data_IF_946877381746
#
_entry.id   IF_946877381746
#
_cell.length_a   1.000
_cell.length_b   1.000
_cell.length_c   1.000
_cell.angle_alpha   90.00
_cell.angle_beta   90.00
_cell.angle_gamma   90.00
#
_symmetry.space_group_name_H-M   'P 1'
#
loop_
_entity.id
_entity.type
_entity.pdbx_description
1 polymer ?
#
# COMPACT_ATOMS: atom_id res chain seq x y z
N UNK A 1 6.75 14.84 -7.60
CA UNK A 1 5.40 14.44 -7.60
C UNK A 1 5.40 13.78 -8.91
N UNK A 2 4.69 12.67 -9.02
CA UNK A 2 4.67 11.56 -10.52
C UNK A 2 2.72 11.91 -10.40
N UNK A 3 1.96 12.07 -11.22
CA UNK A 3 0.61 11.70 -11.79
C UNK A 3 0.63 10.89 -12.49
N UNK A 4 0.24 9.66 -11.85
CA UNK A 4 -0.17 8.29 -13.08
C UNK A 4 -1.98 8.34 -13.05
N UNK A 5 -2.21 8.18 -14.72
CA UNK A 5 -3.13 8.18 -14.71
C UNK A 5 -3.81 6.67 -15.54
N UNK A 6 -5.20 5.91 -15.01
CA UNK A 6 -4.98 5.10 -15.65
C UNK A 6 -5.34 4.94 -17.05
N UNK A 7 -5.51 4.16 -17.90
CA UNK A 7 -5.45 3.52 -19.18
C UNK A 7 -7.05 3.56 -19.51
N UNK A 8 -6.97 4.45 -20.66
CA UNK A 8 -8.58 4.97 -21.06
C UNK A 8 -9.34 3.28 -21.42
N UNK A 9 -10.41 3.47 -21.36
CA UNK A 9 -10.96 2.10 -21.08
C UNK A 9 -11.71 1.63 -22.86
N UNK A 10 -10.97 1.35 -23.72
CA UNK A 10 -11.16 0.77 -25.19
C UNK A 10 -12.84 0.44 -25.27
N UNK A 11 -13.53 0.62 -24.67
CA UNK A 11 -14.92 0.22 -24.48
C UNK A 11 -15.99 1.86 -24.68
N UNK A 12 -16.81 1.14 -25.45
CA UNK A 12 -18.45 2.27 -25.65
C UNK A 12 -18.56 2.13 -23.92
N UNK A 13 -18.18 2.94 -23.54
CA UNK A 13 -18.91 3.26 -21.75
C UNK A 13 -18.90 4.02 -21.34
N UNK A 14 -20.53 4.50 -21.72
CA UNK A 14 -20.52 6.05 -21.39
C UNK A 14 -21.18 6.25 -19.78
N UNK A 15 -20.01 6.43 -19.25
CA UNK A 15 -20.05 7.00 -17.98
C UNK A 15 -19.32 6.04 -16.83
N UNK A 16 -20.10 6.01 -15.48
CA UNK A 16 -19.79 5.01 -14.46
C UNK A 16 -20.41 3.59 -14.69
N UNK A 17 -20.70 2.64 -15.56
CA UNK A 17 -21.17 1.96 -15.72
C UNK A 17 -20.52 0.54 -16.22
N UNK A 18 -18.78 0.74 -16.22
CA UNK A 18 -17.71 -0.16 -16.44
C UNK A 18 -17.34 -0.77 -14.90
N UNK A 19 -17.87 -0.34 -14.30
CA UNK A 19 -16.99 -0.59 -12.60
C UNK A 19 -16.41 -2.05 -12.13
N UNK A 20 -16.26 -2.78 -13.22
CA UNK A 20 -15.64 -4.38 -12.96
C UNK A 20 -14.02 -4.51 -13.60
N UNK A 21 -13.18 -3.45 -14.33
CA UNK A 21 -11.93 -3.28 -14.79
C UNK A 21 -10.70 -3.28 -13.81
N UNK A 22 -9.96 -4.14 -13.56
CA UNK A 22 -9.00 -3.99 -12.95
C UNK A 22 -7.95 -3.12 -13.10
N UNK A 23 -7.77 -1.75 -12.69
CA UNK A 23 -6.94 -0.76 -13.31
C UNK A 23 -5.51 -1.10 -12.72
N UNK A 24 -4.69 -1.36 -13.70
CA UNK A 24 -3.23 -1.42 -13.72
C UNK A 24 -2.42 0.00 -14.25
N UNK A 25 -1.39 0.80 -13.11
CA UNK A 25 -0.72 1.31 -13.33
C UNK A 25 0.37 1.53 -13.11
N UNK A 26 1.37 1.88 -13.93
CA UNK A 26 2.98 1.49 -13.93
C UNK A 26 3.59 2.83 -13.54
N UNK A 27 4.45 2.75 -12.37
CA UNK A 27 4.96 3.98 -12.36
C UNK A 27 6.37 3.82 -12.59
N UNK A 28 7.66 4.77 -12.26
CA UNK A 28 9.01 4.22 -12.48
C UNK A 28 9.40 4.83 -11.08
N UNK A 29 10.36 4.07 -10.36
CA UNK A 29 10.51 4.67 -9.02
C UNK A 29 12.42 3.80 -8.98
N UNK A 30 12.81 4.70 -8.02
CA UNK A 30 14.38 4.59 -7.41
C UNK A 30 13.93 3.50 -5.97
N UNK A 31 15.00 2.27 -6.10
CA UNK A 31 15.03 1.74 -4.91
C UNK A 31 15.80 2.20 -3.67
N UNK A 32 15.70 1.70 -2.69
CA UNK A 32 15.90 2.17 -1.55
C UNK A 32 15.79 4.17 -1.10
N UNK A 33 14.44 3.99 -1.58
CA UNK A 33 13.98 5.34 -1.21
C UNK A 33 12.49 4.89 -0.65
N UNK A 34 12.09 6.02 -0.25
CA UNK A 34 10.68 5.99 0.57
C UNK A 34 9.36 6.62 -0.67
N UNK A 35 8.57 6.30 -0.76
CA UNK A 35 7.27 7.26 -1.71
C UNK A 35 6.13 7.25 -0.95
N UNK A 36 5.15 8.88 -0.95
CA UNK A 36 3.53 8.37 -0.30
C UNK A 36 3.01 8.48 -1.59
N UNK A 37 1.70 7.71 -1.74
CA UNK A 37 1.21 7.21 -2.71
C UNK A 37 -0.31 7.81 -2.16
N UNK A 38 -0.93 8.19 -2.87
CA UNK A 38 -2.26 9.07 -2.63
C UNK A 38 -3.00 8.84 -3.92
N UNK A 39 -4.46 8.35 -3.50
CA UNK A 39 -5.38 8.27 -4.92
C UNK A 39 -6.09 9.63 -4.88
N UNK A 40 -6.79 9.53 -5.61
CA UNK A 40 -7.55 11.07 -6.05
C UNK A 40 -9.04 10.97 -5.76
N UNK A 41 -9.31 9.75 -6.19
CA UNK A 41 -11.12 9.07 -5.55
C UNK A 41 -10.93 8.03 -4.62
N UNK A 42 -12.00 7.18 -5.40
CA UNK A 42 -12.20 6.14 -4.60
C UNK A 42 -11.06 5.35 -4.11
N UNK A 43 -10.75 5.21 -2.84
CA UNK A 43 -9.38 4.81 -2.69
C UNK A 43 -9.66 2.91 -2.94
N UNK A 44 -8.88 2.15 -3.46
CA UNK A 44 -9.38 0.77 -3.99
C UNK A 44 -9.51 -0.50 -2.83
N UNK A 45 -10.27 -1.09 -2.86
CA UNK A 45 -10.67 -1.95 -1.66
C UNK A 45 -9.67 -3.61 -1.91
N UNK A 46 -8.82 -3.49 -2.87
CA UNK A 46 -7.78 -4.48 -3.22
C UNK A 46 -6.91 -3.72 -3.77
N UNK A 47 -5.65 -3.60 -3.48
CA UNK A 47 -4.60 -3.40 -4.11
C UNK A 47 -3.38 -4.41 -4.26
N UNK A 48 -2.70 -4.54 -4.91
CA UNK A 48 -1.35 -5.18 -5.53
C UNK A 48 -0.18 -4.19 -6.21
N UNK A 49 0.76 -4.63 -5.27
CA UNK A 49 2.03 -3.94 -5.64
C UNK A 49 2.99 -4.89 -6.06
N UNK A 50 3.98 -4.34 -6.80
CA UNK A 50 4.54 -5.07 -8.00
C UNK A 50 6.14 -4.43 -7.99
N UNK A 51 7.34 -4.87 -7.66
CA UNK A 51 8.34 -4.45 -7.74
C UNK A 51 8.81 -4.72 -9.25
N UNK A 52 8.52 -4.82 -10.62
CA UNK A 52 9.11 -5.75 -11.37
C UNK A 52 10.40 -5.91 -11.99
N UNK A 53 11.51 -6.19 -12.01
CA UNK A 53 12.47 -6.45 -12.68
C UNK A 53 13.80 -5.97 -11.16
N UNK A 54 13.19 -6.17 -10.14
CA UNK A 54 14.10 -6.24 -9.01
C UNK A 54 14.75 -7.65 -8.49
N UNK A 55 15.98 -7.08 -8.38
CA UNK A 55 16.92 -8.14 -7.34
C UNK A 55 16.09 -8.26 -5.90
N UNK A 56 16.42 -9.39 -4.92
CA UNK A 56 16.19 -9.21 -3.82
C UNK A 56 16.74 -8.33 -2.98
N UNK A 57 17.66 -7.66 -3.39
CA UNK A 57 18.38 -6.74 -2.29
C UNK A 57 17.53 -5.36 -2.78
N UNK A 58 17.09 -5.27 -3.54
CA UNK A 58 15.91 -4.03 -4.20
C UNK A 58 14.98 -3.41 -3.72
N UNK A 59 14.56 -3.27 -2.58
CA UNK A 59 13.46 -2.77 -1.96
C UNK A 59 13.35 -1.09 -2.05
N UNK A 60 12.00 -0.70 -1.55
CA UNK A 60 10.84 0.17 -1.62
C UNK A 60 9.87 0.41 -0.73
N UNK A 61 10.06 1.39 -0.12
CA UNK A 61 8.90 1.97 1.13
C UNK A 61 7.77 2.84 0.64
N UNK A 62 6.56 2.62 0.37
CA UNK A 62 5.82 2.99 0.24
C UNK A 62 4.41 3.04 1.09
N UNK A 63 4.47 4.54 1.88
CA UNK A 63 3.02 5.07 2.51
C UNK A 63 2.09 5.25 1.66
N UNK A 64 0.86 4.79 2.10
CA UNK A 64 -0.34 4.43 1.13
C UNK A 64 -1.74 5.57 2.26
N UNK A 65 -2.03 6.39 1.95
CA UNK A 65 -3.36 7.25 2.01
C UNK A 65 -4.43 6.93 1.90
N UNK A 66 -5.34 6.26 2.66
CA UNK A 66 -6.29 5.47 2.50
C UNK A 66 -7.75 6.80 3.44
N UNK A 67 -8.47 7.65 2.57
CA UNK A 67 -9.59 8.34 2.93
C UNK A 67 -10.54 7.78 3.80
N UNK A 68 -11.01 6.75 4.13
CA UNK A 68 -11.46 5.63 4.79
C UNK A 68 -10.89 5.41 5.79
N UNK A 69 -11.46 4.68 7.31
CA UNK A 69 -10.82 4.01 8.33
C UNK A 69 -11.13 3.17 8.16
N UNK A 70 -11.26 1.90 6.95
CA UNK A 70 -11.02 0.66 6.92
C UNK A 70 -10.33 0.04 7.46
N UNK A 71 -10.36 -1.29 7.70
CA UNK A 71 -9.13 -2.29 8.32
C UNK A 71 -8.65 -2.30 7.01
N UNK A 72 -6.97 -2.41 7.23
CA UNK A 72 -6.63 -2.81 6.04
C UNK A 72 -5.31 -3.66 6.35
N UNK A 73 -5.58 -4.85 5.51
CA UNK A 73 -5.17 -6.30 6.34
C UNK A 73 -3.75 -6.75 5.07
N UNK A 74 -2.58 -6.86 4.93
CA UNK A 74 -1.40 -6.72 4.25
C UNK A 74 -1.15 -8.31 4.21
N UNK A 75 -0.64 -8.52 2.66
CA UNK A 75 -0.25 -9.83 2.50
C UNK A 75 1.09 -10.03 1.88
N UNK A 76 1.68 -10.69 2.03
CA UNK A 76 2.91 -11.00 1.26
C UNK A 76 2.79 -12.48 0.68
N UNK A 77 3.55 -12.53 -0.38
CA UNK A 77 2.96 -14.39 -0.79
C UNK A 77 1.81 -14.99 -0.16
N UNK A 78 0.37 -14.63 -0.44
CA UNK A 78 -0.49 -14.81 0.26
C UNK A 78 -0.44 -15.31 1.90
N UNK A 79 0.54 -14.37 2.79
CA UNK A 79 0.78 -14.99 4.01
C UNK A 79 0.59 -13.40 4.69
N UNK A 80 -0.69 -13.75 5.87
CA UNK A 80 -0.56 -11.84 6.16
C UNK A 80 0.37 -11.95 7.54
N UNK A 81 0.48 -10.36 7.29
CA UNK A 81 1.27 -9.87 8.10
C UNK A 81 0.69 -8.48 8.66
N UNK A 82 0.75 -9.00 10.37
CA UNK A 82 0.49 -8.11 11.32
C UNK A 82 0.78 -6.59 10.97
N UNK A 83 0.21 -5.36 11.43
CA UNK A 83 0.67 -4.34 11.95
C UNK A 83 1.69 -4.17 12.38
N UNK A 84 3.20 -3.32 12.34
CA UNK A 84 4.41 -3.26 13.16
C UNK A 84 3.73 -2.80 14.65
N UNK A 85 2.91 -1.84 14.44
CA UNK A 85 2.37 -1.13 15.71
C UNK A 85 0.93 -2.42 16.40
N UNK A 86 0.92 -3.09 16.20
CA UNK A 86 0.20 -4.04 16.35
C UNK A 86 0.34 -4.26 18.75
N UNK A 87 -0.58 -4.66 19.31
CA UNK A 87 -0.24 -5.22 20.15
C UNK A 87 -1.62 -5.85 20.73
N UNK A 88 -1.78 -6.80 22.02
CA UNK A 88 -3.01 -7.45 22.65
C UNK A 88 -3.26 -6.64 23.94
N UNK A 89 -4.40 -6.68 24.38
CA UNK A 89 -4.85 -6.12 25.14
C UNK A 89 -5.41 -7.20 25.74
N UNK A 90 -5.96 -7.84 27.34
CA UNK A 90 -5.88 -8.92 28.25
C UNK A 90 -7.08 -9.84 28.07
N UNK A 91 -8.23 -9.25 26.63
CA UNK A 91 -8.87 -10.05 26.38
C UNK A 91 -8.57 -10.95 24.87
N UNK A 92 -7.29 -10.24 24.70
CA UNK A 92 -6.83 -11.23 23.51
C UNK A 92 -6.80 -10.60 22.23
N UNK A 93 -7.52 -9.48 22.16
CA UNK A 93 -7.94 -8.37 21.14
C UNK A 93 -6.76 -7.57 20.75
N UNK A 94 -6.21 -7.56 19.09
CA UNK A 94 -5.43 -6.60 18.41
C UNK A 94 -5.86 -5.35 18.37
N UNK A 95 -4.90 -4.62 19.21
CA UNK A 95 -5.43 -2.74 19.60
C UNK A 95 -3.89 -2.43 18.50
N UNK A 96 -3.83 -1.45 17.90
CA UNK A 96 -2.77 -0.18 16.96
C UNK A 96 -2.21 0.29 18.19
N UNK A 97 -0.81 1.07 18.66
CA UNK A 97 0.33 1.64 18.94
C UNK A 97 -0.05 2.93 18.50
N UNK A 98 -0.21 4.04 19.07
CA UNK A 98 0.30 5.21 18.82
C UNK A 98 1.87 5.19 18.28
N UNK A 99 2.41 5.56 17.77
CA UNK A 99 3.87 6.42 17.83
C UNK A 99 3.91 7.04 18.83
N UNK A 100 5.19 7.24 19.30
CA UNK A 100 6.02 8.18 20.56
C UNK A 100 6.81 8.62 19.67
N UNK A 101 7.51 8.29 18.38
CA UNK A 101 8.20 8.92 17.59
C UNK A 101 7.93 8.87 16.35
N UNK A 102 8.81 9.57 15.45
CA UNK A 102 7.94 9.83 13.63
C UNK A 102 8.12 8.34 13.12
N UNK A 103 9.41 7.71 13.39
CA UNK A 103 9.76 6.69 12.63
C UNK A 103 9.38 5.12 13.25
N UNK A 104 9.01 5.55 14.72
CA UNK A 104 8.99 4.31 15.41
C UNK A 104 8.53 2.06 14.67
N UNK A 105 7.22 3.08 13.83
CA UNK A 105 6.56 1.78 13.16
C UNK A 105 6.78 2.16 11.64
N UNK A 106 7.80 2.77 11.44
CA UNK A 106 8.00 3.03 9.89
C UNK A 106 8.99 1.57 9.25
N UNK A 107 8.59 0.90 8.47
CA UNK A 107 9.37 -0.25 8.30
C UNK A 107 10.84 0.00 7.10
N UNK A 108 11.71 -0.68 7.59
CA UNK A 108 13.44 -0.46 7.48
C UNK A 108 13.35 -1.12 5.65
N UNK A 109 14.32 0.44 5.25
CA UNK A 109 14.37 -0.35 3.60
C UNK A 109 15.02 -2.26 3.82
N UNK A 110 15.93 -2.70 4.57
CA UNK A 110 16.33 -3.28 4.41
C UNK A 110 15.76 -4.74 4.62
N UNK A 111 15.31 -4.87 5.75
CA UNK A 111 14.63 -6.31 6.70
C UNK A 111 13.29 -6.30 6.58
N UNK A 112 12.35 -4.64 6.33
CA UNK A 112 11.14 -4.62 6.16
C UNK A 112 10.80 -4.26 7.69
N UNK A 113 11.40 -4.54 8.50
CA UNK A 113 10.68 -4.75 10.08
C UNK A 113 10.85 -3.27 10.65
N UNK A 114 10.23 -2.95 11.95
CA UNK A 114 10.19 -1.54 11.94
C UNK A 114 11.86 -1.27 12.89
N UNK A 115 11.70 0.40 12.25
CA UNK A 115 13.00 0.97 12.86
C UNK A 115 13.37 1.51 13.24
#
# INVERSE_FOLDING_TARGET
VDLINGPEDHGWCFGYTCQKRISTFYSIVATGKHYDLYFTSTSPQNLRLHLLNAVESQTVSVAIFYKAPYRLDLYVDGVYRPALNHDFNDDGDMILKAPTTFDEYHPDLVNGQAG
#
